data_IF_733387571100
#
_entry.id   IF_733387571100
#
_cell.length_a   1.000
_cell.length_b   1.000
_cell.length_c   1.000
_cell.angle_alpha   90.00
_cell.angle_beta   90.00
_cell.angle_gamma   90.00
#
_symmetry.space_group_name_H-M   'P 1'
#
loop_
_entity.id
_entity.type
_entity.pdbx_description
1 polymer ?
#
# COMPACT_ATOMS: atom_id res chain seq x y z
N UNK A 1 39.94 -38.10 -2.42
CA UNK A 1 38.89 -37.21 -1.71
C UNK A 1 39.62 -36.21 -0.91
N UNK A 2 40.73 -36.02 -0.84
CA UNK A 2 41.56 -35.27 0.10
C UNK A 2 42.02 -33.67 -0.50
N UNK A 3 42.25 -33.72 -1.67
CA UNK A 3 43.08 -32.59 -1.93
C UNK A 3 42.23 -31.28 -2.42
N UNK A 4 40.74 -31.52 -3.09
CA UNK A 4 40.04 -30.46 -3.38
C UNK A 4 39.44 -29.73 -1.97
N UNK A 5 39.15 -30.76 -0.44
CA UNK A 5 38.62 -30.17 0.51
C UNK A 5 39.60 -29.06 0.76
N UNK A 6 41.40 -29.87 1.12
CA UNK A 6 41.97 -28.80 1.64
C UNK A 6 42.47 -27.86 0.82
N UNK A 7 41.95 -27.74 -0.33
CA UNK A 7 41.84 -26.56 -1.31
C UNK A 7 41.24 -25.45 -1.00
N UNK A 8 39.85 -26.11 -0.59
CA UNK A 8 38.62 -25.27 -0.38
C UNK A 8 38.98 -24.41 1.16
N UNK A 9 39.34 -25.26 2.23
CA UNK A 9 39.75 -24.61 3.29
C UNK A 9 40.83 -23.60 3.51
N UNK A 10 41.61 -24.17 2.58
CA UNK A 10 42.65 -22.66 2.80
C UNK A 10 41.89 -21.58 1.64
N UNK A 11 40.74 -21.41 0.96
CA UNK A 11 40.25 -20.54 0.84
C UNK A 11 39.16 -19.90 1.89
N UNK A 12 38.62 -20.24 2.47
CA UNK A 12 37.77 -20.33 3.77
C UNK A 12 37.93 -18.98 4.47
N UNK A 13 36.95 -17.82 4.75
CA UNK A 13 36.87 -16.50 5.66
C UNK A 13 37.85 -16.91 6.42
N UNK A 14 37.80 -17.82 7.60
CA UNK A 14 38.79 -18.00 8.47
C UNK A 14 39.95 -17.79 8.28
N UNK A 15 40.70 -18.80 6.72
CA UNK A 15 41.93 -18.51 7.08
C UNK A 15 42.32 -17.65 6.23
N UNK A 16 41.68 -16.93 5.32
CA UNK A 16 41.92 -15.39 5.40
C UNK A 16 42.36 -14.41 6.21
N UNK A 17 40.99 -14.72 7.41
CA UNK A 17 41.24 -13.81 8.49
C UNK A 17 42.67 -14.07 9.72
N UNK A 18 43.10 -15.50 9.62
CA UNK A 18 44.30 -15.86 10.45
C UNK A 18 45.60 -15.50 9.24
N UNK A 19 45.39 -15.54 8.14
CA UNK A 19 46.41 -15.19 6.82
C UNK A 19 46.48 -13.73 7.38
N UNK A 20 45.91 -12.71 7.08
CA UNK A 20 45.39 -10.94 7.91
C UNK A 20 46.36 -10.61 8.47
N UNK A 21 45.95 -11.86 10.44
CA UNK A 21 46.68 -11.73 11.28
C UNK A 21 47.85 -11.51 11.62
N UNK A 22 48.90 -12.57 11.12
CA UNK A 22 49.69 -13.31 10.93
C UNK A 22 50.52 -11.97 10.13
N UNK A 23 50.01 -11.03 9.16
CA UNK A 23 50.61 -10.52 8.14
C UNK A 23 50.86 -9.15 9.12
N UNK A 24 49.70 -8.44 9.85
CA UNK A 24 49.84 -7.40 10.40
C UNK A 24 50.68 -8.28 11.82
N UNK A 25 50.43 -9.05 12.48
CA UNK A 25 51.96 -9.25 13.59
C UNK A 25 52.77 -9.14 13.21
N UNK A 26 53.82 -9.42 12.41
CA UNK A 26 54.67 -9.29 11.76
C UNK A 26 54.63 -7.99 11.13
N UNK A 27 54.18 -7.14 10.74
CA UNK A 27 55.07 -5.77 10.24
C UNK A 27 54.55 -4.56 11.37
N UNK A 28 53.59 -4.74 12.27
CA UNK A 28 52.63 -3.64 13.13
C UNK A 28 52.96 -4.27 14.74
N UNK A 29 53.58 -5.51 14.72
CA UNK A 29 53.56 -6.31 16.03
C UNK A 29 52.13 -6.88 16.40
N UNK A 30 52.17 -8.15 17.97
CA UNK A 30 51.26 -8.72 18.26
C UNK A 30 49.98 -7.82 19.04
N UNK A 31 50.61 -7.00 19.41
CA UNK A 31 49.59 -6.20 20.19
C UNK A 31 48.38 -5.21 19.58
N UNK A 32 49.33 -4.35 18.90
CA UNK A 32 48.59 -3.96 17.35
C UNK A 32 47.55 -4.24 16.70
N UNK A 33 47.84 -5.42 16.45
CA UNK A 33 47.76 -6.44 15.40
C UNK A 33 46.23 -7.20 15.72
N UNK A 34 46.08 -7.45 17.21
CA UNK A 34 45.27 -7.70 18.12
C UNK A 34 44.29 -7.06 18.28
N UNK A 35 44.42 -5.62 18.67
CA UNK A 35 43.30 -4.73 18.81
C UNK A 35 42.73 -3.94 16.74
N UNK A 36 43.58 -4.14 15.80
CA UNK A 36 42.97 -4.14 14.74
C UNK A 36 42.09 -4.97 14.28
N UNK A 37 42.42 -6.33 14.99
CA UNK A 37 41.39 -7.40 14.22
C UNK A 37 39.82 -7.33 15.40
N UNK A 38 40.26 -7.08 16.21
CA UNK A 38 39.04 -6.54 17.34
C UNK A 38 37.90 -5.51 16.26
N UNK A 39 38.56 -4.51 15.78
CA UNK A 39 38.01 -3.47 15.24
C UNK A 39 37.19 -4.48 14.07
N UNK A 40 37.75 -5.18 13.53
CA UNK A 40 37.59 -6.36 12.06
C UNK A 40 35.90 -6.96 12.46
N UNK A 41 34.59 -6.57 11.36
CA UNK A 41 34.03 -7.18 12.05
C UNK A 41 33.60 -8.78 11.75
N UNK A 42 32.95 -9.38 12.60
CA UNK A 42 33.55 -11.27 12.55
C UNK A 42 33.50 -11.68 11.31
N UNK A 43 32.13 -11.45 10.48
CA UNK A 43 31.90 -11.73 9.06
C UNK A 43 32.61 -10.66 8.44
N UNK A 44 33.06 -11.17 7.42
CA UNK A 44 33.63 -9.71 6.37
C UNK A 44 33.09 -9.06 6.20
N UNK A 45 33.47 -7.47 5.39
CA UNK A 45 32.76 -6.36 4.44
C UNK A 45 32.10 -6.52 3.89
N UNK A 46 31.96 -7.83 3.36
CA UNK A 46 30.89 -7.84 2.31
C UNK A 46 29.96 -8.41 2.67
N UNK A 47 28.96 -8.58 3.94
CA UNK A 47 28.00 -8.18 4.69
C UNK A 47 26.73 -7.19 5.22
N UNK A 48 28.19 -6.16 4.67
CA UNK A 48 27.65 -4.40 5.24
C UNK A 48 27.26 -4.16 4.03
N UNK A 49 25.72 -3.70 4.22
CA UNK A 49 24.88 -3.35 3.03
C UNK A 49 25.48 -2.05 2.25
N UNK A 50 26.51 -2.57 1.06
CA UNK A 50 26.81 -1.62 0.06
C UNK A 50 25.82 -0.37 -0.02
N UNK A 51 27.20 0.35 -0.47
CA UNK A 51 25.79 1.73 -0.69
C UNK A 51 24.66 1.44 -2.14
N UNK A 52 25.34 1.25 -2.96
CA UNK A 52 24.63 0.00 -4.18
C UNK A 52 23.45 -0.53 -3.75
N UNK A 53 23.20 -1.33 -2.88
CA UNK A 53 22.07 -2.26 -2.15
C UNK A 53 20.83 -0.75 -1.67
N UNK A 54 21.81 -0.19 -1.12
CA UNK A 54 20.78 0.84 -0.27
C UNK A 54 19.88 1.67 -1.65
N UNK A 55 21.00 1.81 -2.77
CA UNK A 55 20.22 2.64 -3.78
C UNK A 55 19.30 1.63 -4.77
N UNK A 56 19.42 0.63 -4.39
CA UNK A 56 18.61 0.20 -5.35
C UNK A 56 17.18 0.26 -4.45
N UNK A 57 17.38 -0.32 -3.24
CA UNK A 57 16.50 -0.47 -2.15
C UNK A 57 15.60 1.18 -2.04
N UNK A 58 16.16 2.14 -2.51
CA UNK A 58 15.78 3.51 -2.29
C UNK A 58 14.86 3.10 -3.39
N UNK A 59 15.26 3.07 -4.84
CA UNK A 59 14.47 3.26 -6.00
C UNK A 59 13.26 2.15 -6.05
N UNK A 60 13.26 0.98 -5.77
CA UNK A 60 12.51 0.19 -5.25
C UNK A 60 11.46 0.42 -4.78
N UNK A 61 11.65 1.62 -3.38
CA UNK A 61 10.72 1.74 -2.40
C UNK A 61 10.06 3.19 -2.96
N UNK A 62 10.78 4.04 -3.75
CA UNK A 62 10.14 5.19 -4.91
C UNK A 62 8.99 4.44 -5.89
N UNK A 63 9.67 3.85 -6.48
CA UNK A 63 8.54 3.13 -7.78
C UNK A 63 6.97 2.16 -6.91
N UNK A 64 7.19 2.14 -5.64
CA UNK A 64 6.52 1.44 -4.77
C UNK A 64 5.42 2.35 -4.07
N UNK A 65 6.06 3.58 -3.83
CA UNK A 65 5.49 4.82 -3.26
C UNK A 65 4.43 5.05 -4.53
N UNK A 66 4.86 5.24 -6.11
CA UNK A 66 4.41 5.94 -6.90
C UNK A 66 3.18 5.15 -7.63
N UNK A 67 3.42 3.78 -7.25
CA UNK A 67 2.56 3.01 -7.83
C UNK A 67 1.36 3.02 -6.59
N UNK A 68 1.67 3.33 -5.22
CA UNK A 68 0.30 3.28 -4.25
C UNK A 68 -0.38 4.25 -4.65
N UNK A 69 0.53 5.78 -5.25
CA UNK A 69 -0.55 7.04 -4.83
C UNK A 69 -1.39 6.70 -6.29
N UNK A 70 -0.70 6.60 -7.32
CA UNK A 70 -1.43 5.97 -8.55
C UNK A 70 -2.95 5.68 -8.15
N UNK A 71 -2.60 4.36 -7.14
CA UNK A 71 -3.64 3.17 -7.01
C UNK A 71 -5.20 3.92 -6.16
N UNK A 72 -4.79 5.02 -5.26
CA UNK A 72 -5.40 5.91 -4.32
C UNK A 72 -5.74 6.81 -4.83
N UNK A 73 -5.51 7.50 -6.05
CA UNK A 73 -5.69 8.84 -7.13
C UNK A 73 -7.08 7.70 -7.52
N UNK A 74 -6.59 6.91 -8.38
CA UNK A 74 -8.04 5.75 -8.87
C UNK A 74 -8.99 5.58 -8.01
N UNK A 75 -8.81 5.37 -6.72
CA UNK A 75 -9.68 5.09 -6.28
C UNK A 75 -10.49 6.38 -5.33
N UNK A 76 -9.98 7.41 -5.39
CA UNK A 76 -10.80 8.37 -5.08
C UNK A 76 -11.58 9.05 -6.32
N UNK A 77 -11.40 8.94 -7.58
CA UNK A 77 -11.59 9.12 -8.56
C UNK A 77 -13.23 8.35 -8.36
N UNK A 78 -12.94 6.94 -8.28
CA UNK A 78 -13.97 5.65 -7.88
C UNK A 78 -14.82 6.30 -6.96
N UNK A 79 -14.33 6.95 -5.76
CA UNK A 79 -15.40 7.01 -4.64
C UNK A 79 -16.19 8.61 -5.10
N UNK A 80 -15.46 9.64 -5.92
CA UNK A 80 -16.30 10.44 -6.19
C UNK A 80 -17.22 10.35 -7.44
N UNK A 81 -17.03 9.37 -8.44
CA UNK A 81 -18.05 8.42 -9.68
C UNK A 81 -19.76 8.04 -8.71
N UNK A 82 -18.72 7.40 -7.73
CA UNK A 82 -19.90 6.56 -6.66
C UNK A 82 -20.98 7.54 -5.71
N UNK A 83 -20.25 8.57 -5.34
CA UNK A 83 -20.70 9.53 -4.67
C UNK A 83 -21.89 10.28 -5.42
N UNK A 84 -21.46 10.88 -6.75
CA UNK A 84 -22.61 11.50 -7.80
C UNK A 84 -23.06 10.31 -8.66
N UNK A 85 -23.30 8.94 -8.88
CA UNK A 85 -24.33 8.08 -8.75
C UNK A 85 -25.37 8.04 -7.43
N UNK A 86 -24.80 7.71 -6.42
CA UNK A 86 -25.92 7.45 -5.39
C UNK A 86 -27.02 8.67 -5.61
N UNK A 87 -26.01 10.35 -5.44
CA UNK A 87 -26.98 11.30 -5.96
C UNK A 87 -27.63 11.28 -6.87
N UNK A 88 -26.93 10.95 -8.07
CA UNK A 88 -28.54 11.08 -9.12
C UNK A 88 -29.73 9.95 -8.70
N UNK A 89 -29.18 8.88 -7.94
CA UNK A 89 -30.52 7.59 -7.68
C UNK A 89 -31.26 8.53 -6.28
N UNK A 90 -30.52 9.17 -5.15
CA UNK A 90 -31.27 9.86 -4.41
C UNK A 90 -32.46 10.90 -4.78
N UNK A 91 -31.70 11.83 -5.73
CA UNK A 91 -32.84 12.41 -6.76
C UNK A 91 -33.98 12.16 -7.33
N UNK A 92 -33.36 11.03 -8.29
CA UNK A 92 -34.68 10.26 -8.86
C UNK A 92 -35.52 10.00 -8.38
N UNK A 93 -35.49 9.50 -6.67
CA UNK A 93 -36.31 8.74 -5.90
C UNK A 93 -37.18 10.04 -5.09
N UNK A 94 -36.77 11.16 -4.86
CA UNK A 94 -37.28 11.99 -4.87
C UNK A 94 -38.35 12.74 -5.49
N UNK A 95 -37.92 12.44 -6.80
CA UNK A 95 -38.88 13.13 -7.73
C UNK A 95 -39.96 12.35 -8.15
N UNK A 96 -40.01 11.17 -8.23
CA UNK A 96 -40.83 9.79 -8.25
C UNK A 96 -42.09 9.79 -7.22
N UNK A 97 -41.53 10.07 -5.86
CA UNK A 97 -42.41 10.20 -4.66
C UNK A 97 -43.03 11.48 -5.12
N UNK A 98 -42.27 12.49 -4.63
CA UNK A 98 -42.98 13.53 -4.76
C UNK A 98 -44.33 14.14 -6.30
N UNK A 99 -43.96 13.36 -6.94
CA UNK A 99 -45.05 13.48 -8.21
C UNK A 99 -46.06 12.38 -7.85
N UNK A 100 -45.83 11.31 -7.81
CA UNK A 100 -46.79 9.82 -6.80
C UNK A 100 -47.57 10.44 -6.32
N UNK A 101 -47.04 10.92 -5.00
CA UNK A 101 -47.94 11.48 -4.14
C UNK A 101 -48.97 12.82 -4.46
N UNK A 102 -48.33 13.64 -5.36
CA UNK A 102 -49.80 14.55 -5.81
C UNK A 102 -50.47 13.95 -6.82
N UNK A 103 -49.69 13.28 -7.62
CA UNK A 103 -50.91 11.99 -8.40
C UNK A 103 -52.09 11.95 -7.13
N UNK A 104 -51.61 11.06 -6.22
CA UNK A 104 -52.52 10.60 -5.49
C UNK A 104 -53.54 11.10 -4.72
N UNK A 105 -52.75 12.64 -4.24
CA UNK A 105 -53.59 13.36 -3.53
C UNK A 105 -54.45 14.29 -4.59
N UNK A 106 -54.57 14.50 -5.82
CA UNK A 106 -55.35 14.67 -6.87
C UNK A 106 -56.18 13.80 -7.19
N UNK A 107 -56.13 12.88 -7.41
CA UNK A 107 -57.40 11.47 -7.46
C UNK A 107 -57.95 11.68 -6.25
N UNK A 108 -57.91 11.56 -5.02
CA UNK A 108 -58.71 11.79 -3.70
C UNK A 108 -59.54 12.98 -3.53
N UNK A 109 -58.97 14.20 -3.74
CA UNK A 109 -59.94 15.74 -3.94
C UNK A 109 -60.41 15.73 -5.32
N UNK A 110 -59.98 14.84 -6.24
CA UNK A 110 -61.20 14.87 -7.31
C UNK A 110 -62.29 14.21 -7.33
N UNK A 111 -62.34 13.31 -6.87
CA UNK A 111 -63.09 11.95 -6.67
C UNK A 111 -64.26 12.46 -5.22
N UNK A 112 -63.09 12.97 -3.99
CA UNK A 112 -64.29 13.68 -3.25
C UNK A 112 -65.17 14.65 -3.61
N UNK A 113 -64.52 15.42 -4.60
CA UNK A 113 -65.24 17.07 -4.96
C UNK A 113 -66.86 16.53 -5.86
N UNK A 114 -66.52 15.20 -6.24
CA UNK A 114 -67.38 14.87 -7.29
C UNK A 114 -68.51 13.86 -6.48
N UNK A 115 -67.97 13.21 -5.40
CA UNK A 115 -69.01 12.55 -4.44
C UNK A 115 -70.10 13.93 -3.80
N UNK A 116 -69.33 14.68 -3.40
CA UNK A 116 -69.86 15.82 -2.56
C UNK A 116 -71.21 16.38 -3.61
N UNK A 117 -70.36 16.62 -5.33
CA UNK A 117 -71.66 17.18 -6.08
C UNK A 117 -72.72 16.45 -6.34
N UNK A 118 -72.70 15.50 -6.33
CA UNK A 118 -73.42 14.26 -6.75
C UNK A 118 -74.68 14.29 -5.55
N UNK A 119 -74.30 13.89 -4.06
CA UNK A 119 -74.95 13.94 -3.19
C UNK A 119 -76.01 15.39 -2.79
N UNK A 120 -75.73 16.65 -3.07
CA UNK A 120 -76.29 17.96 -3.70
C UNK A 120 -76.95 17.52 -4.71
N UNK A 121 -77.10 17.39 -5.30
CA UNK A 121 -77.86 16.93 -6.43
C UNK A 121 -79.58 15.78 -6.29
N UNK A 122 -78.84 15.12 -5.05
CA UNK A 122 -80.43 13.91 -5.13
C UNK A 122 -81.00 14.30 -3.97
N UNK A 123 -80.39 15.31 -3.14
CA UNK A 123 -81.06 15.91 -1.66
C UNK A 123 -81.92 17.25 -1.94
N UNK A 124 -81.73 17.68 -3.27
CA UNK A 124 -82.84 18.53 -3.45
C UNK A 124 -84.43 18.24 -4.01
#
# INVERSE_FOLDING_TARGET
MSTSETLQQLSSPDAKRLRLHRALQQKIGATVADDLMDFLPPSGWGDLARKSDLDALEKRLESRMDSLDSRVDAVERQIVELRNEVRALGNLRHTIVLTGASLAISLFVGLGGLMVAVVQLTGR
#
